data_IF_692609790571
#
_entry.id   IF_692609790571
#
_cell.length_a   1.000
_cell.length_b   1.000
_cell.length_c   1.000
_cell.angle_alpha   90.00
_cell.angle_beta   90.00
_cell.angle_gamma   90.00
#
_symmetry.space_group_name_H-M   'P 1'
#
loop_
_entity.id
_entity.type
_entity.pdbx_description
1 polymer ?
#
# COMPACT_ATOMS: atom_id res chain seq x y z
N UNK A 1 12.29 25.60 3.62
CA UNK A 1 13.03 25.36 4.97
C UNK A 1 13.38 23.87 4.42
N UNK A 2 14.81 23.75 4.63
CA UNK A 2 15.66 22.64 3.88
C UNK A 2 15.38 21.29 4.57
N UNK A 3 14.04 20.80 3.80
CA UNK A 3 13.78 19.44 4.63
C UNK A 3 15.33 18.45 4.13
N UNK A 4 16.19 18.60 5.02
CA UNK A 4 17.23 17.48 4.49
C UNK A 4 16.91 15.59 5.39
N UNK A 5 16.09 15.02 4.53
CA UNK A 5 15.74 13.59 4.96
C UNK A 5 16.96 13.15 5.51
N UNK A 6 16.96 12.19 7.00
CA UNK A 6 17.99 11.35 7.25
C UNK A 6 18.12 10.69 6.23
N UNK A 7 19.90 10.24 5.86
CA UNK A 7 20.44 9.35 5.31
C UNK A 7 20.83 7.96 6.27
N UNK A 8 20.92 7.06 5.74
CA UNK A 8 21.45 5.96 6.54
C UNK A 8 23.66 5.90 6.26
N UNK A 9 23.47 6.07 7.76
CA UNK A 9 25.07 5.88 7.85
C UNK A 9 26.13 4.85 6.69
N UNK A 10 25.45 3.59 6.64
CA UNK A 10 25.67 2.27 6.13
C UNK A 10 25.66 2.47 4.43
N UNK A 11 24.55 3.14 3.90
CA UNK A 11 24.15 2.59 2.43
C UNK A 11 24.13 3.91 1.89
N UNK A 12 24.05 5.63 2.95
CA UNK A 12 23.29 6.93 2.53
C UNK A 12 22.32 7.04 1.92
N UNK A 13 21.67 5.70 1.74
CA UNK A 13 20.11 6.05 1.33
C UNK A 13 19.34 6.57 2.21
N UNK A 14 18.48 7.54 1.78
CA UNK A 14 17.32 8.25 2.47
C UNK A 14 16.58 7.75 3.55
N UNK A 15 16.73 7.62 4.32
CA UNK A 15 15.63 6.77 5.68
C UNK A 15 14.22 7.34 5.33
N UNK A 16 13.26 5.94 4.73
CA UNK A 16 12.10 6.26 5.12
C UNK A 16 11.48 6.04 6.04
N UNK A 17 10.51 7.28 6.60
CA UNK A 17 9.91 7.38 7.69
C UNK A 17 8.92 5.83 7.92
N UNK A 18 9.47 4.89 8.44
CA UNK A 18 8.87 3.73 8.75
C UNK A 18 9.18 3.50 10.25
N UNK A 19 8.65 2.67 10.64
CA UNK A 19 8.53 1.82 12.56
C UNK A 19 9.54 1.18 12.67
N UNK A 20 10.53 1.32 11.39
CA UNK A 20 11.29 0.06 11.44
C UNK A 20 12.93 0.76 12.18
N UNK A 21 13.49 0.00 13.11
CA UNK A 21 14.81 0.80 13.69
C UNK A 21 16.01 0.08 12.83
N UNK A 22 15.60 -0.02 11.47
CA UNK A 22 16.65 -0.75 10.42
C UNK A 22 16.51 -0.37 9.51
N UNK A 23 17.45 0.06 9.07
CA UNK A 23 17.76 0.61 6.91
C UNK A 23 16.72 -0.67 6.29
N UNK A 24 15.83 0.00 5.84
CA UNK A 24 15.36 -0.46 4.77
C UNK A 24 15.82 -0.97 3.34
N UNK A 25 17.03 -0.68 3.33
CA UNK A 25 17.70 -1.02 1.72
C UNK A 25 18.81 -1.72 1.96
N UNK A 26 19.80 -1.58 3.18
CA UNK A 26 20.49 -2.60 3.45
C UNK A 26 20.66 -3.24 4.71
N UNK A 27 19.77 -3.12 5.51
CA UNK A 27 18.87 -4.00 6.61
C UNK A 27 19.68 -3.29 8.28
N UNK A 28 20.89 -2.98 8.19
CA UNK A 28 21.78 -2.21 9.31
C UNK A 28 20.81 -1.51 9.76
N UNK A 29 20.97 -1.86 11.29
CA UNK A 29 20.62 -1.18 12.50
C UNK A 29 20.60 0.64 12.74
N UNK A 30 19.53 1.47 12.46
CA UNK A 30 19.81 3.07 12.38
C UNK A 30 19.95 3.21 13.80
N UNK A 31 21.01 4.49 14.05
CA UNK A 31 20.99 5.30 15.40
C UNK A 31 19.67 5.71 15.70
N UNK A 32 19.59 5.57 17.14
CA UNK A 32 18.57 6.19 17.99
C UNK A 32 17.71 7.83 17.43
N UNK A 33 19.07 8.39 17.03
CA UNK A 33 18.35 9.82 16.51
C UNK A 33 17.61 10.00 15.38
N UNK A 34 17.94 8.66 14.40
CA UNK A 34 16.76 8.35 13.37
C UNK A 34 15.59 7.56 13.40
N UNK A 35 15.54 7.15 15.19
CA UNK A 35 14.52 6.49 15.02
C UNK A 35 13.24 7.69 15.02
N UNK A 36 12.02 7.56 14.80
CA UNK A 36 10.82 8.22 14.44
C UNK A 36 10.83 8.70 16.11
N UNK A 37 10.19 9.73 16.39
CA UNK A 37 9.53 10.43 17.89
C UNK A 37 7.97 9.36 17.78
N UNK A 38 7.65 9.92 19.25
CA UNK A 38 6.57 8.55 19.38
C UNK A 38 5.30 10.02 18.78
N UNK A 39 5.48 11.22 18.71
CA UNK A 39 4.22 11.82 18.01
C UNK A 39 4.92 11.29 16.51
N UNK A 40 5.74 10.97 16.02
CA UNK A 40 5.61 10.91 14.42
C UNK A 40 5.26 9.25 14.31
N UNK A 41 5.88 8.14 15.03
CA UNK A 41 5.16 6.83 15.03
C UNK A 41 3.72 6.91 14.87
N UNK A 42 3.12 7.48 15.78
CA UNK A 42 1.48 8.22 15.99
C UNK A 42 0.77 8.66 14.54
N UNK A 43 1.70 9.84 13.88
CA UNK A 43 1.30 10.13 12.44
C UNK A 43 1.73 9.26 11.48
N UNK A 44 2.56 8.28 11.47
CA UNK A 44 2.83 7.08 10.33
C UNK A 44 1.81 5.84 10.79
N UNK A 45 1.52 5.82 11.77
CA UNK A 45 0.74 4.95 12.05
C UNK A 45 -0.75 5.09 11.80
N UNK A 46 -1.36 6.62 11.80
CA UNK A 46 -2.77 7.07 11.66
C UNK A 46 -2.71 7.02 10.03
N UNK A 47 -1.69 7.16 9.26
CA UNK A 47 -1.88 7.67 8.10
C UNK A 47 -2.16 6.12 7.43
N UNK A 48 -1.19 4.81 7.34
CA UNK A 48 -1.37 3.86 7.31
C UNK A 48 -2.38 3.21 7.86
N UNK A 49 -3.83 3.54 8.40
CA UNK A 49 -4.98 3.10 9.21
C UNK A 49 -6.00 3.78 8.46
N UNK A 50 -5.71 4.93 7.44
CA UNK A 50 -6.50 5.56 6.59
C UNK A 50 -6.32 4.85 5.14
N UNK A 51 -4.84 4.49 4.71
CA UNK A 51 -4.70 4.00 3.73
C UNK A 51 -5.54 2.87 3.59
N UNK A 52 -5.57 1.83 4.54
CA UNK A 52 -5.81 0.55 4.45
C UNK A 52 -7.23 0.56 4.40
N UNK A 53 -8.24 1.48 5.21
CA UNK A 53 -9.37 1.68 5.06
C UNK A 53 -9.91 2.20 3.63
N UNK A 54 -9.20 2.83 2.98
CA UNK A 54 -9.05 3.17 1.36
C UNK A 54 -9.07 2.08 0.34
N UNK A 55 -8.09 0.91 1.04
CA UNK A 55 -7.86 -0.06 0.14
C UNK A 55 -8.47 -0.88 0.44
N UNK A 56 -9.23 -1.11 1.55
CA UNK A 56 -10.64 -1.99 1.84
C UNK A 56 -11.55 -1.84 0.91
N UNK A 57 -11.87 -0.57 1.27
CA UNK A 57 -13.37 -0.10 0.38
C UNK A 57 -13.19 -0.34 -1.19
N UNK A 58 -11.70 -0.02 -1.73
CA UNK A 58 -11.47 -0.22 -2.84
C UNK A 58 -11.52 -2.14 -3.74
N UNK A 59 -11.60 -2.69 -2.50
CA UNK A 59 -11.44 -3.83 -2.93
C UNK A 59 -12.67 -4.62 -2.61
N UNK A 60 -13.55 -4.14 -1.65
CA UNK A 60 -15.07 -4.40 -2.00
C UNK A 60 -15.69 -4.03 -2.86
N UNK A 61 -15.79 -2.51 -3.58
CA UNK A 61 -16.29 -1.97 -4.81
C UNK A 61 -15.70 -2.55 -5.76
N UNK A 62 -14.51 -3.39 -6.00
CA UNK A 62 -14.29 -4.27 -7.17
C UNK A 62 -15.06 -6.03 -7.24
N UNK A 63 -15.17 -6.48 -6.25
CA UNK A 63 -16.32 -7.84 -5.84
C UNK A 63 -17.10 -7.21 -6.05
N UNK A 64 -18.07 -6.57 -5.94
CA UNK A 64 -19.60 -6.15 -6.33
C UNK A 64 -19.72 -5.61 -7.64
N UNK A 65 -18.23 -5.46 -8.21
CA UNK A 65 -18.69 -4.85 -10.07
C UNK A 65 -18.42 -6.38 -10.64
N UNK A 66 -17.91 -7.33 -10.24
CA UNK A 66 -17.46 -8.81 -10.79
C UNK A 66 -18.72 -9.14 -10.96
N UNK A 67 -19.39 -9.35 -10.22
CA UNK A 67 -20.56 -10.11 -9.24
C UNK A 67 -21.74 -9.27 -10.27
N UNK A 68 -21.81 -7.95 -10.72
CA UNK A 68 -22.58 -7.26 -11.93
C UNK A 68 -22.50 -7.60 -13.08
N UNK A 69 -21.11 -8.18 -13.69
CA UNK A 69 -20.81 -8.10 -14.58
C UNK A 69 -20.93 -9.95 -15.30
N UNK A 70 -21.53 -10.60 -14.02
CA UNK A 70 -21.72 -12.56 -14.36
C UNK A 70 -23.28 -12.61 -14.74
N UNK A 71 -23.93 -11.32 -14.77
CA UNK A 71 -25.79 -11.56 -15.10
C UNK A 71 -25.90 -10.95 -16.41
N UNK A 72 -24.96 -10.42 -17.40
CA UNK A 72 -25.41 -10.04 -18.47
C UNK A 72 -24.67 -10.01 -19.67
N UNK A 73 -24.80 -11.74 -19.72
CA UNK A 73 -24.34 -12.34 -21.00
C UNK A 73 -25.49 -12.86 -21.07
N UNK A 74 -26.26 -12.45 -22.26
CA UNK A 74 -27.53 -13.43 -23.20
C UNK A 74 -26.86 -14.61 -23.39
N UNK A 75 -28.32 -16.04 -23.24
CA UNK A 75 -27.82 -17.28 -23.77
C UNK A 75 -27.32 -17.26 -25.05
N UNK A 76 -26.35 -17.72 -25.44
CA UNK A 76 -25.70 -17.72 -26.89
C UNK A 76 -26.18 -19.08 -27.21
N UNK A 77 -27.48 -18.71 -28.39
CA UNK A 77 -28.24 -19.94 -28.74
C UNK A 77 -27.34 -20.44 -29.56
N UNK A 78 -27.37 -21.27 -29.87
CA UNK A 78 -26.68 -22.48 -30.89
C UNK A 78 -27.16 -22.43 -32.23
N UNK A 79 -26.39 -22.69 -32.75
CA UNK A 79 -26.77 -21.97 -34.54
C UNK A 79 -27.63 -23.15 -34.76
N UNK A 80 -28.53 -23.17 -35.18
CA UNK A 80 -29.60 -24.38 -35.74
C UNK A 80 -29.14 -24.57 -37.26
N UNK A 81 -28.56 -25.81 -37.54
CA UNK A 81 -28.24 -26.51 -38.84
C UNK A 81 -29.77 -26.69 -39.50
N UNK A 82 -29.83 -25.85 -40.62
CA UNK A 82 -30.53 -26.25 -41.58
C UNK A 82 -30.07 -27.29 -42.81
N UNK A 83 -30.64 -28.34 -42.56
CA UNK A 83 -30.47 -29.65 -43.58
C UNK A 83 -30.81 -28.95 -45.12
#
# INVERSE_FOLDING_TARGET
MSDTKPQCPNCQQNVLQSLSTRCMYCGSELPKNLHPSDAQKQAILSRHEESNRAHDLAMEARANKDKKKKKQKPPIEPPFNIQ
#
